data_IF_171054542575
#
_entry.id   IF_171054542575
#
_cell.length_a   1.000
_cell.length_b   1.000
_cell.length_c   1.000
_cell.angle_alpha   90.00
_cell.angle_beta   90.00
_cell.angle_gamma   90.00
#
_symmetry.space_group_name_H-M   'P 1'
#
loop_
_entity.id
_entity.type
_entity.pdbx_description
1 polymer ?
#
# COMPACT_ATOMS: atom_id res chain seq x y z
N UNK A 1 -24.79 -36.34 -22.08
CA UNK A 1 -24.87 -34.73 -20.99
C UNK A 1 -25.47 -34.30 -21.77
N UNK A 2 -26.23 -33.62 -20.55
CA UNK A 2 -27.58 -32.94 -20.63
C UNK A 2 -26.77 -31.64 -21.79
N UNK A 3 -27.29 -31.08 -22.65
CA UNK A 3 -27.20 -29.97 -23.23
C UNK A 3 -27.34 -28.64 -22.33
N UNK A 4 -26.15 -28.12 -22.47
CA UNK A 4 -25.86 -26.44 -22.20
C UNK A 4 -26.97 -25.76 -22.15
N UNK A 5 -27.72 -25.27 -21.51
CA UNK A 5 -28.70 -23.96 -21.30
C UNK A 5 -28.02 -22.95 -22.49
N UNK A 6 -28.31 -22.45 -23.20
CA UNK A 6 -28.04 -20.96 -24.18
C UNK A 6 -29.06 -19.77 -24.03
N UNK A 7 -28.29 -18.72 -24.10
CA UNK A 7 -29.56 -17.52 -24.74
C UNK A 7 -30.17 -17.79 -25.42
N UNK A 8 -29.82 -19.16 -26.22
CA UNK A 8 -30.89 -18.89 -27.72
C UNK A 8 -31.91 -20.26 -26.63
N UNK A 9 -31.84 -21.03 -26.07
CA UNK A 9 -32.75 -21.50 -25.40
C UNK A 9 -33.94 -21.00 -24.63
N UNK A 10 -33.29 -20.02 -24.07
CA UNK A 10 -34.50 -18.79 -23.65
C UNK A 10 -35.28 -17.97 -24.58
N UNK A 11 -34.16 -17.69 -25.57
CA UNK A 11 -35.19 -17.25 -26.82
C UNK A 11 -36.28 -18.01 -27.31
N UNK A 12 -36.21 -19.25 -27.55
CA UNK A 12 -37.01 -20.33 -28.37
C UNK A 12 -38.24 -20.09 -27.12
N UNK A 13 -37.62 -20.09 -25.72
CA UNK A 13 -39.24 -20.43 -24.94
C UNK A 13 -39.74 -19.48 -24.62
N UNK A 14 -39.39 -18.54 -24.92
CA UNK A 14 -40.03 -17.06 -24.73
C UNK A 14 -40.68 -16.24 -25.83
N UNK A 15 -39.99 -16.77 -27.37
CA UNK A 15 -40.83 -15.97 -28.45
C UNK A 15 -40.03 -14.96 -28.56
N UNK A 16 -38.72 -14.33 -28.00
CA UNK A 16 -38.11 -13.49 -28.48
C UNK A 16 -37.08 -13.59 -29.14
N UNK A 17 -36.26 -12.55 -29.90
CA UNK A 17 -34.65 -12.42 -30.05
C UNK A 17 -33.49 -12.81 -28.54
N UNK A 18 -32.16 -13.71 -29.45
CA UNK A 18 -31.02 -13.60 -28.69
C UNK A 18 -30.51 -12.09 -28.08
N UNK A 19 -30.67 -11.41 -28.16
CA UNK A 19 -31.11 -9.63 -27.82
C UNK A 19 -31.67 -9.24 -26.76
N UNK A 20 -32.93 -9.79 -27.22
CA UNK A 20 -33.98 -8.92 -25.83
C UNK A 20 -33.99 -9.89 -24.63
N UNK A 21 -33.25 -11.46 -24.82
CA UNK A 21 -33.28 -12.06 -23.77
C UNK A 21 -31.57 -11.52 -22.97
N UNK A 22 -30.35 -11.07 -23.66
CA UNK A 22 -29.42 -10.75 -23.43
C UNK A 22 -30.07 -8.99 -22.51
N UNK A 23 -30.24 -8.66 -23.44
CA UNK A 23 -30.71 -6.80 -22.34
C UNK A 23 -32.05 -7.48 -21.09
N UNK A 24 -32.75 -7.98 -20.82
CA UNK A 24 -33.25 -8.53 -19.75
C UNK A 24 -32.54 -8.55 -18.68
N UNK A 25 -30.84 -9.18 -19.05
CA UNK A 25 -29.50 -9.14 -17.98
C UNK A 25 -29.22 -7.83 -17.69
N UNK A 26 -28.67 -7.30 -18.75
CA UNK A 26 -27.48 -6.51 -19.40
C UNK A 26 -28.10 -4.96 -19.35
N UNK A 27 -29.32 -4.80 -19.86
CA UNK A 27 -30.01 -3.11 -19.87
C UNK A 27 -31.43 -3.61 -19.45
N UNK A 28 -32.08 -3.46 -18.14
CA UNK A 28 -33.29 -3.88 -18.14
C UNK A 28 -34.12 -2.24 -18.57
N UNK A 29 -33.87 -1.28 -18.83
CA UNK A 29 -34.11 -0.13 -19.09
C UNK A 29 -34.38 0.18 -20.34
N UNK A 30 -34.78 -1.18 -21.23
CA UNK A 30 -34.56 -0.97 -22.62
C UNK A 30 -35.93 -2.17 -22.82
N UNK A 31 -36.84 -2.92 -22.08
CA UNK A 31 -37.54 -3.75 -21.95
C UNK A 31 -38.43 -3.55 -21.26
N UNK A 32 -39.85 -3.62 -21.38
CA UNK A 32 -40.96 -3.43 -20.50
C UNK A 32 -41.05 -4.40 -18.82
N UNK A 33 -41.32 -3.97 -17.98
CA UNK A 33 -41.20 -4.93 -16.69
C UNK A 33 -41.71 -6.17 -16.82
N UNK A 34 -42.91 -6.25 -17.77
CA UNK A 34 -43.45 -7.36 -18.00
C UNK A 34 -42.61 -8.59 -18.73
N UNK A 35 -42.10 -7.92 -19.83
CA UNK A 35 -41.32 -8.58 -21.03
C UNK A 35 -40.01 -9.55 -20.10
N UNK A 36 -39.41 -8.47 -19.61
CA UNK A 36 -38.51 -8.62 -18.38
C UNK A 36 -38.33 -9.90 -17.63
N UNK A 37 -39.61 -9.60 -16.90
CA UNK A 37 -40.21 -10.72 -15.68
C UNK A 37 -40.25 -11.70 -16.15
N UNK A 38 -40.69 -11.97 -17.70
CA UNK A 38 -41.56 -13.52 -18.45
C UNK A 38 -39.72 -14.06 -18.69
N UNK A 39 -38.73 -13.45 -19.20
CA UNK A 39 -37.72 -13.67 -19.78
C UNK A 39 -36.77 -14.34 -18.58
N UNK A 40 -36.87 -13.59 -17.25
CA UNK A 40 -36.06 -14.00 -15.95
C UNK A 40 -36.80 -15.28 -15.72
N UNK A 41 -38.29 -15.16 -15.69
CA UNK A 41 -38.51 -16.68 -14.92
C UNK A 41 -38.43 -18.15 -15.68
N UNK A 42 -38.64 -17.79 -17.21
CA UNK A 42 -38.00 -19.00 -18.16
C UNK A 42 -36.86 -19.15 -18.15
N UNK A 43 -35.92 -18.27 -18.02
CA UNK A 43 -34.26 -18.74 -17.87
C UNK A 43 -34.14 -19.42 -16.05
N UNK A 44 -35.17 -18.59 -15.17
CA UNK A 44 -35.14 -19.74 -14.17
C UNK A 44 -35.41 -21.27 -14.29
N UNK A 45 -36.51 -21.38 -14.68
CA UNK A 45 -36.98 -22.80 -15.28
C UNK A 45 -36.25 -23.75 -15.77
N UNK A 46 -35.13 -22.80 -16.73
CA UNK A 46 -34.39 -23.47 -17.23
C UNK A 46 -32.84 -23.99 -16.56
N UNK A 47 -32.91 -23.55 -15.71
CA UNK A 47 -31.24 -23.43 -15.10
C UNK A 47 -30.34 -22.26 -15.79
N UNK A 48 -31.09 -21.23 -16.41
CA UNK A 48 -29.78 -19.98 -17.37
C UNK A 48 -29.86 -19.16 -16.23
N UNK A 49 -28.41 -18.76 -15.49
CA UNK A 49 -28.14 -17.88 -14.78
C UNK A 49 -27.36 -16.44 -15.25
N UNK A 50 -27.54 -16.68 -16.74
CA UNK A 50 -27.35 -15.46 -17.81
C UNK A 50 -26.65 -15.45 -18.67
N UNK A 51 -26.36 -14.66 -19.29
CA UNK A 51 -25.26 -14.41 -20.30
C UNK A 51 -23.15 -15.21 -19.59
N UNK A 52 -22.54 -15.97 -20.44
CA UNK A 52 -21.19 -16.31 -19.73
C UNK A 52 -20.28 -14.82 -19.92
N UNK A 53 -19.69 -14.67 -18.48
CA UNK A 53 -19.09 -13.58 -18.19
C UNK A 53 -18.26 -12.60 -18.80
N UNK A 54 -17.43 -14.48 -19.23
CA UNK A 54 -16.31 -14.23 -20.30
C UNK A 54 -16.64 -13.26 -21.61
N UNK A 55 -17.64 -14.01 -22.16
CA UNK A 55 -18.25 -13.52 -23.76
C UNK A 55 -19.28 -12.21 -23.24
N UNK A 56 -19.47 -11.87 -22.42
CA UNK A 56 -19.75 -10.48 -21.84
C UNK A 56 -18.60 -9.48 -21.59
N UNK A 57 -17.72 -9.86 -21.27
CA UNK A 57 -16.24 -9.22 -20.88
C UNK A 57 -15.93 -8.28 -21.89
N UNK A 58 -15.89 -9.87 -23.31
CA UNK A 58 -14.99 -9.48 -24.20
C UNK A 58 -16.32 -8.71 -25.58
N UNK A 59 -17.66 -8.90 -25.15
CA UNK A 59 -18.52 -8.06 -25.94
C UNK A 59 -18.77 -6.52 -25.73
N UNK A 60 -18.47 -6.08 -24.59
CA UNK A 60 -18.00 -4.90 -23.82
C UNK A 60 -16.65 -4.41 -23.84
N UNK A 61 -15.85 -5.02 -24.05
CA UNK A 61 -14.53 -5.05 -24.05
C UNK A 61 -13.62 -4.44 -22.62
N UNK A 62 -14.46 -4.76 -21.76
CA UNK A 62 -14.32 -4.07 -20.54
C UNK A 62 -14.58 -5.38 -19.48
N UNK A 63 -13.58 -5.95 -18.42
CA UNK A 63 -13.81 -7.21 -17.46
C UNK A 63 -14.79 -6.82 -16.03
N UNK A 64 -14.58 -5.16 -15.89
CA UNK A 64 -15.09 -5.05 -14.53
C UNK A 64 -14.15 -5.22 -13.60
N UNK A 65 -13.08 -5.60 -13.69
CA UNK A 65 -12.18 -5.61 -12.85
C UNK A 65 -10.52 -5.19 -12.84
N UNK A 66 -10.34 -4.54 -11.60
CA UNK A 66 -9.01 -3.46 -11.59
C UNK A 66 -8.23 -4.59 -10.57
N UNK A 67 -6.22 -4.35 -11.18
CA UNK A 67 -5.29 -5.21 -10.08
C UNK A 67 -5.04 -4.62 -8.63
N UNK A 68 -4.47 -4.55 -7.80
CA UNK A 68 -3.57 -4.55 -6.74
C UNK A 68 -2.56 -5.09 -6.89
N UNK A 69 -1.54 -4.72 -7.73
CA UNK A 69 -0.07 -5.46 -7.41
C UNK A 69 0.87 -4.90 -6.29
N UNK A 70 0.92 -5.58 -5.11
CA UNK A 70 1.69 -5.58 -4.23
C UNK A 70 3.04 -6.41 -3.84
N UNK A 71 3.84 -5.56 -3.29
CA UNK A 71 5.16 -5.71 -3.31
C UNK A 71 5.55 -7.57 -2.88
N UNK A 72 5.58 -7.97 -1.51
CA UNK A 72 5.36 -8.73 -0.50
C UNK A 72 4.26 -10.15 -1.08
N UNK A 73 4.20 -11.11 -0.32
CA UNK A 73 3.49 -11.71 -0.39
C UNK A 73 1.90 -11.16 0.01
N UNK A 74 0.90 -12.17 -0.31
CA UNK A 74 -0.66 -11.40 0.30
C UNK A 74 -0.74 -11.68 1.60
N UNK A 75 -0.60 -12.66 2.39
CA UNK A 75 -0.24 -13.05 3.67
C UNK A 75 0.80 -11.78 4.49
N UNK A 76 1.54 -11.09 3.91
CA UNK A 76 2.00 -10.18 4.72
C UNK A 76 1.21 -8.63 4.54
N UNK A 77 0.62 -8.55 3.36
CA UNK A 77 -0.11 -7.58 3.32
C UNK A 77 -1.45 -7.23 4.20
N UNK A 78 -2.10 -8.70 4.28
CA UNK A 78 -3.21 -8.54 5.21
C UNK A 78 -2.62 -8.51 6.91
N UNK A 79 -1.56 -8.70 7.44
CA UNK A 79 -1.03 -8.53 8.41
C UNK A 79 -0.36 -7.22 8.63
N UNK A 80 -0.08 -6.48 7.95
CA UNK A 80 0.03 -5.07 7.46
C UNK A 80 -0.73 -4.00 7.60
N UNK A 81 -1.29 -3.55 8.84
CA UNK A 81 -2.34 -2.54 9.26
C UNK A 81 -2.49 -1.61 8.31
N UNK A 82 -1.55 -1.46 7.20
CA UNK A 82 -1.31 0.13 6.55
C UNK A 82 -1.97 -0.19 5.44
N UNK A 83 -1.30 -1.26 5.11
CA UNK A 83 -1.48 -1.96 3.40
C UNK A 83 -3.33 -2.19 3.48
N UNK A 84 -3.55 -3.33 5.08
CA UNK A 84 -5.11 -3.07 4.99
C UNK A 84 -6.26 -2.18 4.54
N UNK A 85 -5.24 -1.29 5.71
CA UNK A 85 -5.97 0.16 5.37
C UNK A 85 -5.95 0.66 4.14
N UNK A 86 -5.09 0.96 3.42
CA UNK A 86 -5.18 1.31 2.04
C UNK A 86 -5.95 0.31 0.89
N UNK A 87 -6.01 -0.50 1.09
CA UNK A 87 -7.06 -1.57 0.35
C UNK A 87 -8.27 -1.05 0.96
N UNK A 88 -9.36 -0.98 2.12
CA UNK A 88 -10.12 -0.54 2.16
C UNK A 88 -10.41 0.73 2.05
N UNK A 89 -10.09 2.07 1.69
CA UNK A 89 -10.15 2.99 1.44
C UNK A 89 -10.63 2.97 -0.33
N UNK A 90 -9.33 2.23 -0.44
CA UNK A 90 -9.38 2.24 -2.06
C UNK A 90 -10.47 1.05 -2.78
N UNK A 91 -11.05 0.30 -2.26
CA UNK A 91 -12.26 -0.01 -2.18
C UNK A 91 -13.22 0.55 -1.87
N UNK A 92 -13.87 1.04 -1.15
CA UNK A 92 -14.61 2.33 -0.49
C UNK A 92 -14.72 3.57 -1.74
N UNK A 93 -13.56 3.88 -2.67
CA UNK A 93 -12.99 4.13 -4.04
C UNK A 93 -14.04 3.77 -4.75
N UNK A 94 -13.86 2.62 -5.42
CA UNK A 94 -14.09 1.85 -5.92
C UNK A 94 -15.58 1.59 -5.98
N UNK A 95 -16.11 1.50 -4.90
CA UNK A 95 -17.75 1.23 -4.71
C UNK A 95 -18.59 1.50 -5.57
N UNK A 96 -18.24 3.26 -5.82
CA UNK A 96 -19.61 3.92 -7.25
C UNK A 96 -19.63 3.53 -8.43
N UNK A 97 -18.13 2.74 -8.71
CA UNK A 97 -17.96 2.01 -10.30
C UNK A 97 -18.66 0.81 -10.44
N UNK A 98 -18.71 0.31 -9.81
CA UNK A 98 -19.07 -1.57 -9.44
C UNK A 98 -17.90 -2.09 -10.13
N UNK A 99 -16.34 -2.03 -10.00
CA UNK A 99 -15.21 -2.46 -10.16
C UNK A 99 -15.08 -3.65 -9.19
N UNK A 100 -14.58 -4.79 -9.54
CA UNK A 100 -14.26 -5.55 -8.70
C UNK A 100 -12.86 -5.53 -8.75
N UNK A 101 -12.13 -5.71 -7.11
CA UNK A 101 -10.74 -5.70 -6.81
C UNK A 101 -9.85 -6.98 -6.69
N UNK A 102 -8.65 -6.93 -7.67
CA UNK A 102 -7.71 -8.86 -7.75
C UNK A 102 -6.54 -8.17 -7.37
N UNK A 103 -6.30 -8.74 -6.28
CA UNK A 103 -5.03 -8.37 -5.49
C UNK A 103 -3.71 -9.60 -6.27
N UNK A 104 -2.81 -9.07 -6.23
CA UNK A 104 -1.96 -9.70 -7.29
C UNK A 104 -0.53 -9.55 -6.13
N UNK A 105 0.64 -10.56 -5.95
CA UNK A 105 1.73 -10.69 -5.36
C UNK A 105 2.56 -10.57 -6.20
N UNK A 106 3.64 -9.44 -6.07
CA UNK A 106 4.58 -9.63 -7.17
C UNK A 106 5.92 -10.25 -6.69
N UNK A 107 5.86 -11.43 -5.34
CA UNK A 107 6.60 -12.59 -4.71
C UNK A 107 6.47 -13.74 -5.45
N UNK A 108 7.38 -14.46 -5.71
CA UNK A 108 7.38 -16.00 -6.08
C UNK A 108 7.39 -15.67 -7.49
N UNK A 109 6.40 -16.46 -7.82
CA UNK A 109 5.75 -16.69 -9.35
C UNK A 109 4.75 -16.34 -10.25
N UNK A 110 4.34 -14.75 -9.83
CA UNK A 110 3.22 -14.31 -9.66
C UNK A 110 2.99 -13.84 -11.55
N UNK A 111 4.36 -13.79 -12.46
CA UNK A 111 4.18 -13.21 -13.86
C UNK A 111 2.74 -14.08 -14.52
N UNK A 112 2.25 -14.93 -13.97
CA UNK A 112 1.27 -15.93 -14.89
C UNK A 112 -0.03 -14.68 -14.18
N UNK A 113 -0.46 -14.46 -13.25
CA UNK A 113 -1.49 -13.60 -12.69
C UNK A 113 -1.31 -12.38 -13.83
N UNK A 114 -0.54 -11.69 -13.53
CA UNK A 114 -0.26 -10.45 -14.69
C UNK A 114 -0.17 -10.48 -15.72
N UNK A 115 -0.02 -11.58 -16.20
CA UNK A 115 -0.24 -11.59 -17.45
C UNK A 115 -1.48 -12.19 -18.54
N UNK A 116 -2.08 -13.25 -17.46
CA UNK A 116 -3.39 -13.43 -17.53
C UNK A 116 -4.41 -13.36 -17.43
N UNK A 117 -4.64 -12.46 -15.90
CA UNK A 117 -5.74 -12.45 -15.69
C UNK A 117 -6.15 -11.08 -16.28
N UNK A 118 -7.56 -11.25 -16.23
CA UNK A 118 -8.41 -9.71 -17.08
C UNK A 118 -8.68 -9.01 -16.19
N UNK A 119 -7.90 -7.67 -16.48
CA UNK A 119 -8.50 -6.43 -15.89
C UNK A 119 -8.10 -5.18 -16.50
N UNK A 120 -9.21 -4.63 -16.35
CA UNK A 120 -9.23 -3.30 -17.07
C UNK A 120 -8.34 -1.67 -16.68
N UNK A 121 -7.44 -2.14 -15.46
CA UNK A 121 -6.45 -1.66 -15.10
C UNK A 121 -5.65 -1.76 -13.67
N UNK A 122 -4.74 -1.51 -13.18
CA UNK A 122 -3.88 -1.63 -11.60
C UNK A 122 -3.80 -1.14 -11.44
N UNK A 123 -3.70 -0.94 -9.31
CA UNK A 123 -2.36 -0.07 -8.81
C UNK A 123 -1.42 -0.60 -8.81
N UNK A 124 -0.37 0.15 -8.71
CA UNK A 124 1.06 -0.67 -8.45
C UNK A 124 1.44 -0.18 -6.69
N UNK A 125 1.61 -0.96 -5.87
CA UNK A 125 1.85 -0.73 -4.31
C UNK A 125 2.77 -0.61 -3.84
N UNK A 126 3.98 0.03 -4.05
CA UNK A 126 5.22 0.10 -3.09
C UNK A 126 6.03 -1.00 -3.94
N UNK A 127 6.00 -1.75 -5.22
CA UNK A 127 6.56 -2.43 -5.90
C UNK A 127 8.00 -1.85 -6.29
N UNK A 128 9.29 -3.48 -6.37
CA UNK A 128 10.30 -2.84 -7.30
C UNK A 128 10.47 -2.51 -8.50
N UNK A 129 11.27 -1.65 -8.69
CA UNK A 129 10.86 -1.58 -10.35
C UNK A 129 11.55 -2.85 -11.61
N UNK A 130 11.96 -3.88 -10.71
CA UNK A 130 12.43 -4.95 -11.77
C UNK A 130 11.39 -5.84 -11.79
N UNK A 131 10.09 -5.48 -10.70
CA UNK A 131 9.52 -7.13 -10.67
C UNK A 131 8.87 -7.32 -12.13
N UNK A 132 9.04 -8.89 -12.39
CA UNK A 132 8.77 -9.49 -13.77
C UNK A 132 7.35 -8.95 -13.91
N UNK A 133 5.85 -8.74 -12.74
CA UNK A 133 4.92 -8.84 -12.73
C UNK A 133 4.70 -7.30 -13.32
N UNK A 134 5.05 -6.61 -12.76
CA UNK A 134 4.95 -4.97 -13.10
C UNK A 134 5.41 -4.82 -14.85
N UNK A 135 6.18 -5.55 -15.05
CA UNK A 135 7.06 -5.74 -16.31
C UNK A 135 6.00 -6.01 -17.06
N UNK A 136 4.89 -7.24 -17.21
CA UNK A 136 4.04 -7.47 -17.63
C UNK A 136 2.78 -6.59 -17.79
N UNK A 137 2.26 -5.81 -16.58
CA UNK A 137 1.15 -5.04 -16.64
C UNK A 137 1.44 -3.81 -17.44
N UNK A 138 2.51 -3.30 -17.79
CA UNK A 138 3.20 -2.19 -18.82
C UNK A 138 3.14 -2.69 -19.96
N UNK A 139 3.69 -3.71 -20.58
CA UNK A 139 3.99 -4.42 -21.47
C UNK A 139 1.86 -4.77 -22.50
N UNK A 140 1.14 -4.77 -21.61
CA UNK A 140 -0.20 -4.79 -21.79
C UNK A 140 -0.87 -3.26 -21.83
N UNK A 141 -0.13 -2.33 -21.69
CA UNK A 141 -0.48 -1.20 -21.50
C UNK A 141 -1.87 -0.71 -21.48
N UNK A 142 -2.38 -1.45 -20.12
CA UNK A 142 -3.24 -0.98 -19.22
C UNK A 142 -3.33 -0.03 -18.17
N UNK A 143 -3.93 1.08 -17.91
CA UNK A 143 -4.11 2.20 -16.92
C UNK A 143 -3.50 1.71 -15.81
N UNK A 144 -2.41 2.19 -15.15
CA UNK A 144 -1.81 1.86 -14.00
C UNK A 144 -1.23 3.77 -13.53
N UNK A 145 -1.44 3.08 -11.73
CA UNK A 145 -1.39 4.30 -11.11
C UNK A 145 -0.08 3.68 -9.98
N UNK A 146 0.87 4.27 -9.55
CA UNK A 146 2.43 4.05 -9.09
C UNK A 146 1.42 4.69 -7.53
N UNK A 147 1.81 3.91 -6.91
CA UNK A 147 1.72 4.53 -5.01
C UNK A 147 2.99 3.74 -4.20
N UNK A 148 3.55 4.79 -3.49
CA UNK A 148 4.61 4.81 -3.04
C UNK A 148 5.56 4.14 -3.38
N UNK A 149 6.28 5.18 -4.78
CA UNK A 149 7.18 4.51 -5.53
C UNK A 149 7.56 6.03 -6.21
N UNK A 150 8.97 6.13 -6.74
CA UNK A 150 9.06 7.22 -7.64
C UNK A 150 8.27 7.40 -8.78
N UNK A 151 7.87 8.84 -8.33
CA UNK A 151 7.42 9.26 -10.50
C UNK A 151 7.79 8.48 -11.45
N UNK A 152 6.87 7.51 -11.96
CA UNK A 152 7.27 6.32 -13.30
C UNK A 152 6.97 7.73 -14.81
N UNK A 153 7.71 7.57 -15.66
CA UNK A 153 7.06 8.63 -16.92
C UNK A 153 5.80 7.86 -17.24
N UNK A 154 5.39 8.72 -17.51
CA UNK A 154 3.80 7.84 -18.40
C UNK A 154 2.75 7.28 -17.50
N UNK A 155 2.84 7.42 -16.08
CA UNK A 155 1.98 7.30 -14.89
C UNK A 155 1.72 7.82 -14.11
N UNK A 156 0.46 7.82 -13.37
CA UNK A 156 0.43 8.98 -12.74
C UNK A 156 0.45 8.36 -11.19
N UNK A 157 0.91 8.90 -10.04
CA UNK A 157 1.26 8.34 -8.36
C UNK A 157 0.62 9.00 -7.61
N UNK A 158 0.81 7.99 -6.51
CA UNK A 158 0.08 8.93 -5.37
C UNK A 158 1.29 8.42 -4.29
N UNK A 159 1.97 9.33 -3.47
CA UNK A 159 2.95 9.10 -2.50
C UNK A 159 2.53 10.10 -1.20
N UNK A 160 3.48 9.84 0.09
CA UNK A 160 3.50 11.03 0.92
C UNK A 160 4.40 11.60 0.57
N UNK A 161 4.77 12.45 1.87
CA UNK A 161 5.96 13.24 1.90
C UNK A 161 6.24 12.62 2.94
N UNK A 162 7.19 11.47 3.08
CA UNK A 162 7.78 10.40 3.18
C UNK A 162 9.17 11.19 4.29
N UNK A 163 9.96 11.97 2.97
CA UNK A 163 11.51 12.78 3.53
C UNK A 163 10.83 13.91 4.28
N UNK A 164 9.98 14.27 4.36
CA UNK A 164 9.56 15.60 5.32
C UNK A 164 9.07 15.15 6.43
N UNK A 165 7.87 14.07 6.69
CA UNK A 165 8.20 13.26 7.26
C UNK A 165 8.94 12.59 8.49
N UNK A 166 10.14 12.09 8.03
CA UNK A 166 10.89 11.59 8.43
C UNK A 166 12.09 12.83 9.26
N UNK A 167 12.25 14.06 8.00
CA UNK A 167 12.95 15.55 9.00
C UNK A 167 11.91 15.74 10.13
N UNK A 168 10.89 15.91 10.10
CA UNK A 168 10.08 16.48 11.00
C UNK A 168 10.38 14.96 12.56
N UNK A 169 10.37 14.47 12.92
CA UNK A 169 10.61 13.20 13.69
C UNK A 169 12.31 13.27 14.08
N UNK A 170 13.36 13.20 13.03
CA UNK A 170 14.52 13.70 13.84
C UNK A 170 14.87 14.89 14.13
N UNK A 171 14.20 16.00 13.79
CA UNK A 171 14.33 17.18 14.09
C UNK A 171 13.94 17.26 15.75
N UNK A 172 12.65 16.49 15.98
CA UNK A 172 12.11 16.52 17.09
C UNK A 172 13.14 16.02 18.37
N UNK A 173 14.03 14.87 17.65
CA UNK A 173 14.27 14.64 18.73
C UNK A 173 15.58 15.18 18.71
N UNK A 174 16.62 16.19 17.71
CA UNK A 174 17.46 16.80 17.78
C UNK A 174 17.02 18.08 18.55
N UNK A 175 16.07 18.46 18.82
CA UNK A 175 16.05 19.51 19.64
C UNK A 175 15.49 18.85 21.01
N UNK A 176 15.21 18.14 21.28
CA UNK A 176 14.98 17.22 22.79
C UNK A 176 16.72 17.25 23.35
N UNK A 177 17.89 16.89 22.35
CA UNK A 177 19.12 17.21 22.72
C UNK A 177 19.85 16.03 22.47
N UNK A 178 19.27 14.97 21.86
CA UNK A 178 19.86 13.63 21.03
C UNK A 178 20.75 13.55 20.33
N UNK A 179 22.35 13.33 20.25
CA UNK A 179 23.17 13.14 19.34
C UNK A 179 23.38 11.89 19.27
N UNK A 180 23.58 10.80 19.98
CA UNK A 180 23.19 9.32 20.04
C UNK A 180 22.07 8.44 19.00
N UNK A 181 21.73 8.79 18.02
CA UNK A 181 20.26 8.60 17.85
C UNK A 181 21.12 6.64 17.11
N UNK A 182 19.65 5.87 16.52
CA UNK A 182 19.72 5.18 15.94
C UNK A 182 19.06 5.39 14.90
N UNK A 183 18.64 4.27 13.78
CA UNK A 183 17.72 4.25 12.86
C UNK A 183 17.74 2.83 12.37
N UNK A 184 16.30 2.20 12.55
CA UNK A 184 16.07 1.12 12.31
C UNK A 184 15.00 1.05 11.62
N UNK A 185 14.99 0.72 10.38
CA UNK A 185 14.83 1.17 8.95
C UNK A 185 14.41 -0.60 8.07
N UNK A 186 13.48 -1.11 7.25
CA UNK A 186 13.16 -1.84 6.49
C UNK A 186 13.37 -1.72 5.28
N UNK A 187 13.65 -3.13 4.81
CA UNK A 187 14.09 -3.77 3.17
C UNK A 187 13.66 -4.89 3.30
N UNK A 188 13.20 -5.54 2.15
CA UNK A 188 13.06 -7.15 1.67
C UNK A 188 14.53 -7.62 1.07
N UNK A 189 15.41 -7.06 1.07
CA UNK A 189 16.99 -6.61 0.34
C UNK A 189 18.21 -6.88 0.89
N UNK A 190 18.44 -5.50 1.19
CA UNK A 190 19.45 -5.08 1.92
C UNK A 190 19.04 -5.52 3.74
N UNK A 191 19.72 -5.91 4.51
CA UNK A 191 19.94 -6.62 5.62
C UNK A 191 20.95 -6.25 6.52
N UNK A 192 20.53 -6.13 7.99
CA UNK A 192 21.72 -5.27 9.02
C UNK A 192 22.35 -4.22 9.05
N UNK A 193 23.29 -3.69 9.22
CA UNK A 193 24.11 -2.83 9.32
C UNK A 193 24.37 -2.18 7.94
N UNK A 194 24.12 -1.13 7.78
CA UNK A 194 24.47 -0.28 6.93
C UNK A 194 24.94 1.46 6.84
N UNK A 195 26.15 1.35 6.14
CA UNK A 195 26.59 3.06 6.58
C UNK A 195 26.28 3.89 4.77
N UNK A 196 26.20 2.95 4.00
CA UNK A 196 25.24 4.09 2.47
C UNK A 196 23.85 3.98 2.18
N UNK A 197 23.52 4.88 2.62
CA UNK A 197 21.83 5.40 2.07
C UNK A 197 21.44 4.46 1.00
N UNK A 198 22.15 4.51 0.07
CA UNK A 198 22.05 4.33 -1.52
C UNK A 198 22.20 2.30 -1.37
N UNK A 199 22.28 1.87 -0.28
CA UNK A 199 21.93 0.27 -0.57
C UNK A 199 20.28 0.46 -0.24
N UNK A 200 19.44 0.92 0.34
CA UNK A 200 17.92 1.17 -0.06
C UNK A 200 17.29 1.60 -1.06
N UNK A 201 17.96 2.60 -2.33
CA UNK A 201 17.42 2.55 -3.33
C UNK A 201 16.82 2.18 -4.07
N UNK A 202 16.57 0.92 -3.96
CA UNK A 202 15.20 -0.27 -4.21
C UNK A 202 13.72 0.04 -3.74
N UNK A 203 13.72 0.39 -2.02
CA UNK A 203 12.58 0.25 -1.24
C UNK A 203 12.41 2.16 -0.83
N UNK A 204 12.15 2.55 -2.12
CA UNK A 204 11.39 4.10 -2.54
C UNK A 204 11.45 4.79 -0.63
N UNK A 205 10.46 4.10 -0.32
CA UNK A 205 9.86 4.64 1.00
C UNK A 205 10.99 4.61 2.52
N UNK A 206 11.50 3.54 2.66
CA UNK A 206 12.75 3.43 3.69
C UNK A 206 13.60 4.42 3.19
N UNK A 207 14.05 4.63 2.00
CA UNK A 207 15.56 5.48 0.91
C UNK A 207 15.41 6.94 1.39
N UNK A 208 13.56 7.26 1.06
CA UNK A 208 13.15 9.06 1.27
C UNK A 208 13.40 8.88 2.96
N UNK A 209 12.64 8.62 3.61
CA UNK A 209 12.42 8.13 5.20
C UNK A 209 13.81 7.94 5.73
N UNK A 210 14.92 7.46 5.32
CA UNK A 210 16.01 7.30 5.96
C UNK A 210 16.91 8.91 5.39
N UNK A 211 16.72 9.54 4.33
CA UNK A 211 17.36 10.58 3.83
C UNK A 211 16.90 12.01 4.43
N UNK A 212 15.83 11.69 4.89
CA UNK A 212 15.17 12.87 6.03
C UNK A 212 15.37 12.44 7.07
N UNK A 213 15.76 11.55 7.38
CA UNK A 213 16.31 11.40 8.97
C UNK A 213 18.25 12.25 9.00
N UNK A 214 18.73 11.50 8.23
CA UNK A 214 20.01 11.99 8.00
C UNK A 214 20.32 13.43 7.75
N UNK A 215 19.22 14.03 6.80
CA UNK A 215 19.71 15.65 7.06
C UNK A 215 19.31 16.35 8.63
N UNK A 216 18.71 15.91 8.89
CA UNK A 216 18.84 16.55 10.26
C UNK A 216 19.41 16.44 11.05
N UNK A 217 20.08 14.89 11.35
CA UNK A 217 21.56 14.52 12.19
C UNK A 217 22.74 14.76 11.48
N UNK A 218 22.69 14.86 10.35
CA UNK A 218 23.94 15.70 9.55
C UNK A 218 24.20 16.99 10.28
N UNK A 219 23.00 17.99 10.44
CA UNK A 219 23.26 19.50 10.65
C UNK A 219 23.66 19.48 12.14
N UNK A 220 23.51 18.12 12.89
CA UNK A 220 24.26 18.90 14.21
C UNK A 220 25.61 17.75 14.47
N UNK A 221 25.98 17.09 13.40
CA UNK A 221 27.07 16.45 13.38
C UNK A 221 27.06 14.83 14.07
N UNK A 222 25.78 14.53 14.21
CA UNK A 222 25.61 13.14 14.80
C UNK A 222 25.07 11.91 13.63
N UNK A 223 26.26 11.14 14.34
CA UNK A 223 26.47 9.70 13.18
C UNK A 223 25.03 9.15 13.74
N UNK A 224 24.57 8.47 12.71
CA UNK A 224 23.21 6.83 13.81
C UNK A 224 23.94 5.95 13.06
N UNK A 225 23.24 5.06 14.20
CA UNK A 225 23.52 3.89 13.73
C UNK A 225 22.76 3.30 13.47
N UNK A 226 22.82 2.96 11.54
CA UNK A 226 21.60 2.34 10.98
C UNK A 226 21.58 0.51 10.59
N UNK A 227 20.52 0.30 11.21
CA UNK A 227 20.31 -1.21 11.16
C UNK A 227 18.99 -1.39 9.98
N UNK A 228 19.19 -2.42 9.36
CA UNK A 228 18.15 -2.87 8.06
C UNK A 228 17.16 -3.76 8.62
N UNK A 229 16.67 -3.82 8.94
CA UNK A 229 15.30 -5.35 9.37
C UNK A 229 14.33 -5.53 7.94
N UNK A 230 13.64 -6.93 8.19
CA UNK A 230 12.61 -7.36 7.53
C UNK A 230 11.45 -5.90 7.75
N UNK A 231 10.53 -5.64 6.90
CA UNK A 231 9.33 -5.31 6.99
C UNK A 231 8.33 -5.92 7.41
N UNK A 232 8.36 -7.01 8.09
CA UNK A 232 7.98 -7.86 9.45
C UNK A 232 8.21 -7.61 10.69
N UNK A 233 8.45 -6.72 11.92
CA UNK A 233 8.89 -6.58 12.58
C UNK A 233 9.77 -8.19 13.13
N UNK A 234 11.05 -7.83 13.51
CA UNK A 234 11.30 -8.99 14.46
C UNK A 234 12.59 -8.63 15.38
N UNK A 235 11.98 -9.06 16.67
CA UNK A 235 12.61 -8.76 18.02
C UNK A 235 14.06 -8.71 18.05
N UNK A 236 14.47 -9.35 17.61
CA UNK A 236 16.40 -10.13 17.36
C UNK A 236 17.06 -8.71 16.54
N UNK A 237 16.04 -8.28 15.55
CA UNK A 237 16.96 -7.25 15.21
C UNK A 237 16.77 -5.71 15.98
N UNK A 238 15.86 -5.61 16.75
CA UNK A 238 15.87 -4.70 17.68
C UNK A 238 16.63 -4.76 18.89
N UNK A 239 16.52 -5.80 19.43
CA UNK A 239 17.52 -6.31 20.56
C UNK A 239 19.23 -6.05 20.19
N UNK A 240 19.36 -6.44 18.82
CA UNK A 240 20.74 -6.15 18.42
C UNK A 240 21.55 -4.50 18.02
N UNK A 241 20.11 -3.73 18.12
CA UNK A 241 20.52 -2.24 17.62
C UNK A 241 20.62 -1.57 19.30
N UNK A 242 20.18 -2.54 20.66
CA UNK A 242 20.30 -2.06 21.71
C UNK A 242 21.50 -2.39 22.43
N UNK A 243 22.30 -3.21 21.65
CA UNK A 243 23.64 -4.26 22.27
C UNK A 243 24.88 -2.96 22.50
N UNK A 244 25.80 -2.94 23.23
CA UNK A 244 26.64 -2.42 22.99
C UNK A 244 27.17 -1.52 24.26
N UNK A 245 28.76 -1.01 24.43
CA UNK A 245 28.90 0.18 25.72
C UNK A 245 28.03 1.10 25.63
N UNK A 246 27.74 1.73 24.19
CA UNK A 246 27.45 2.86 24.22
C UNK A 246 26.25 3.17 22.87
N UNK A 247 25.21 2.62 24.12
CA UNK A 247 23.65 1.98 23.27
C UNK A 247 23.02 3.56 22.69
N UNK A 248 21.97 3.68 22.24
CA UNK A 248 21.54 5.16 21.44
C UNK A 248 20.58 5.42 22.93
N UNK A 249 20.43 7.11 22.83
CA UNK A 249 19.70 7.50 23.35
C UNK A 249 17.95 8.04 22.90
N UNK A 250 18.02 7.38 21.12
CA UNK A 250 16.75 7.59 20.53
C UNK A 250 16.92 6.85 19.99
N UNK A 251 15.73 5.86 18.75
CA UNK A 251 16.00 4.88 17.78
C UNK A 251 14.53 6.18 16.82
N UNK A 252 14.74 6.12 15.83
CA UNK A 252 13.90 6.38 14.55
C UNK A 252 13.17 5.60 14.35
N UNK A 253 11.92 4.92 13.91
CA UNK A 253 11.69 3.50 13.37
C UNK A 253 11.22 4.01 11.61
N UNK A 254 11.40 3.22 11.01
CA UNK A 254 10.27 2.88 9.54
C UNK A 254 8.86 2.82 9.61
N UNK A 255 8.42 2.22 11.16
CA UNK A 255 6.74 2.30 10.96
C UNK A 255 6.53 1.70 12.67
N UNK A 256 4.80 2.42 12.94
CA UNK A 256 5.00 2.09 14.61
C UNK A 256 5.05 0.56 14.69
N UNK A 257 4.83 -0.44 13.71
CA UNK A 257 4.89 -1.78 14.35
C UNK A 257 6.42 -1.89 14.31
N UNK A 258 7.15 -1.70 13.82
CA UNK A 258 8.86 -1.38 14.25
C UNK A 258 9.18 -0.95 15.72
N UNK A 259 8.70 0.13 15.74
CA UNK A 259 8.85 1.03 16.94
C UNK A 259 8.00 0.63 17.99
N UNK A 260 7.44 -0.36 18.30
CA UNK A 260 6.63 -1.39 18.69
C UNK A 260 7.76 -2.42 19.80
N UNK A 261 8.84 -2.56 18.46
CA UNK A 261 9.40 -4.10 18.87
C UNK A 261 10.73 -3.34 19.63
N UNK A 262 10.85 -2.45 19.10
CA UNK A 262 12.18 -1.70 19.80
C UNK A 262 11.68 -0.95 21.48
N UNK A 263 10.26 -0.47 21.77
CA UNK A 263 9.99 -0.35 22.80
C UNK A 263 10.24 -1.77 23.78
N UNK A 264 9.51 -2.96 22.89
CA UNK A 264 9.97 -4.36 23.83
C UNK A 264 11.09 -4.62 24.12
N UNK A 265 12.04 -4.34 23.17
CA UNK A 265 13.47 -4.92 23.34
C UNK A 265 13.90 -3.92 24.62
N UNK A 266 13.95 -2.92 24.46
CA UNK A 266 13.93 -1.96 25.73
C UNK A 266 13.44 -2.20 27.03
N UNK A 267 12.04 -2.88 27.13
CA UNK A 267 11.76 -2.89 28.51
C UNK A 267 12.09 -4.72 28.84
N UNK A 268 12.49 -5.48 28.01
CA UNK A 268 12.93 -6.43 28.45
C UNK A 268 14.72 -6.50 28.75
N UNK A 269 15.62 -5.17 28.48
CA UNK A 269 16.68 -4.63 29.02
C UNK A 269 16.41 -3.93 29.96
N UNK A 270 15.59 -3.69 30.68
CA UNK A 270 15.05 -2.79 31.86
C UNK A 270 15.05 -1.57 31.63
N UNK A 271 15.26 -1.01 30.76
CA UNK A 271 15.19 0.59 29.94
C UNK A 271 13.74 1.14 29.77
N UNK A 272 13.96 2.33 30.56
CA UNK A 272 12.12 3.18 30.19
C UNK A 272 12.20 3.98 29.58
N UNK A 273 10.99 4.09 28.70
CA UNK A 273 10.68 4.59 27.28
C UNK A 273 9.71 5.45 28.12
N UNK A 274 9.91 7.15 27.86
CA UNK A 274 10.92 7.79 27.62
C UNK A 274 12.28 8.03 28.12
N UNK A 275 12.37 7.66 29.11
CA UNK A 275 13.47 8.24 30.12
C UNK A 275 14.46 7.67 29.93
N UNK A 276 15.25 6.93 29.33
CA UNK A 276 16.33 6.28 29.01
C UNK A 276 16.34 5.93 27.73
N UNK A 277 15.36 5.77 26.85
CA UNK A 277 15.18 5.69 25.65
C UNK A 277 14.18 5.96 24.89
N UNK A 278 14.33 7.48 24.34
CA UNK A 278 13.53 7.76 22.91
C UNK A 278 13.14 7.22 21.63
N UNK A 279 12.08 6.63 21.27
CA UNK A 279 11.22 6.12 20.00
C UNK A 279 10.64 6.93 19.70
N UNK A 280 11.02 6.86 18.38
CA UNK A 280 9.63 7.92 17.10
C UNK A 280 9.09 6.65 16.03
N UNK A 281 8.36 6.48 16.29
CA UNK A 281 7.62 5.50 14.94
C UNK A 281 7.27 6.45 13.34
N UNK A 282 6.51 5.82 12.49
CA UNK A 282 5.91 6.09 11.62
C UNK A 282 4.47 5.38 11.15
N UNK A 283 3.48 6.04 10.83
CA UNK A 283 2.42 5.77 10.18
C UNK A 283 0.94 6.30 10.82
N UNK A 284 1.30 6.54 11.72
CA UNK A 284 -0.03 6.94 13.39
C UNK A 284 -0.93 5.25 13.35
N UNK A 285 -0.26 4.50 13.18
CA UNK A 285 -1.36 3.49 13.69
C UNK A 285 -2.15 3.32 14.61
N UNK A 286 -3.18 2.81 14.68
CA UNK A 286 -4.11 2.76 16.00
C UNK A 286 -3.60 2.22 16.88
N UNK A 287 -2.55 1.33 17.17
CA UNK A 287 -1.66 1.26 18.16
C UNK A 287 -0.70 2.02 18.97
N UNK A 288 -0.75 2.46 17.91
CA UNK A 288 0.55 4.27 18.47
C UNK A 288 -0.26 4.83 19.67
N UNK A 289 -1.56 5.08 19.55
CA UNK A 289 -2.24 5.86 20.94
C UNK A 289 -2.65 5.08 21.72
N UNK A 290 -2.56 3.68 21.52
CA UNK A 290 -3.31 2.67 22.91
C UNK A 290 -2.04 2.28 23.95
N UNK A 291 -0.73 1.79 23.25
CA UNK A 291 0.11 2.36 24.01
C UNK A 291 0.82 2.36 25.01
N UNK A 292 1.64 2.48 26.29
CA UNK A 292 1.55 3.17 27.43
C UNK A 292 3.50 3.03 27.20
N UNK A 293 4.02 4.29 26.60
CA UNK A 293 3.93 5.37 27.23
C UNK A 293 3.23 5.39 25.24
N UNK A 294 2.34 6.29 24.89
CA UNK A 294 1.66 6.38 23.57
C UNK A 294 2.80 7.67 22.66
N UNK A 295 3.37 6.53 21.81
CA UNK A 295 4.30 6.34 20.76
C UNK A 295 3.85 7.48 20.42
N UNK A 296 4.84 8.65 19.81
CA UNK A 296 5.41 9.68 19.30
C UNK A 296 5.54 9.07 17.66
N UNK A 297 5.05 9.95 16.73
CA UNK A 297 5.12 8.98 15.11
C UNK A 297 5.08 9.98 13.86
N UNK A 298 5.51 9.85 12.83
CA UNK A 298 5.02 10.93 12.23
C UNK A 298 3.64 10.16 11.68
N UNK A 299 2.43 10.96 11.25
CA UNK A 299 1.03 10.67 10.92
C UNK A 299 1.04 10.95 9.63
N UNK A 300 0.50 9.40 8.68
CA UNK A 300 -0.32 9.66 7.13
C UNK A 300 -1.22 9.58 7.07
N UNK A 301 -1.93 10.16 6.19
CA UNK A 301 -3.40 9.58 5.73
C UNK A 301 -3.54 8.50 4.33
N UNK A 302 -3.64 7.63 5.55
CA UNK A 302 -3.73 6.01 4.10
C UNK A 302 -5.14 6.17 3.62
N UNK A 303 -5.95 6.53 4.78
CA UNK A 303 -7.47 6.87 3.49
C UNK A 303 -7.55 7.60 2.84
N UNK A 304 -7.20 8.84 2.66
CA UNK A 304 -6.88 9.83 1.73
C UNK A 304 -5.82 9.13 0.31
N UNK A 305 -4.71 9.00 0.41
CA UNK A 305 -3.89 7.63 -0.51
C UNK A 305 -4.70 6.86 -1.36
N UNK A 306 -5.46 5.94 -0.34
CA UNK A 306 -5.98 4.93 -0.76
C UNK A 306 -7.08 5.67 -1.55
N UNK A 307 -8.23 6.20 -1.42
CA UNK A 307 -9.03 7.45 -2.45
C UNK A 307 -8.04 7.64 -3.51
N UNK A 308 -7.58 8.55 -3.33
CA UNK A 308 -6.89 9.04 -4.48
C UNK A 308 -6.25 8.39 -5.71
N UNK A 309 -5.80 7.09 -5.29
CA UNK A 309 -5.14 5.71 -6.08
C UNK A 309 -6.46 5.17 -6.98
N UNK A 310 -7.75 4.92 -6.08
CA UNK A 310 -8.87 4.91 -6.62
C UNK A 310 -9.16 5.69 -7.51
N UNK A 311 -8.92 6.73 -7.68
CA UNK A 311 -10.06 8.07 -8.57
C UNK A 311 -9.17 8.14 -9.22
N UNK A 312 -7.64 8.47 -9.67
CA UNK A 312 -6.67 8.16 -9.93
C UNK A 312 -7.02 7.38 -11.41
N UNK A 313 -7.20 5.63 -10.55
CA UNK A 313 -7.10 4.96 -11.92
C UNK A 313 -8.65 4.68 -12.26
N UNK A 314 -9.30 5.67 -11.78
CA UNK A 314 -11.06 5.83 -12.64
C UNK A 314 -10.94 6.76 -13.63
N UNK A 315 -10.33 7.46 -13.28
CA UNK A 315 -9.96 8.58 -14.44
C UNK A 315 -8.81 8.20 -15.96
N UNK A 316 -7.67 7.24 -15.35
CA UNK A 316 -6.96 6.63 -15.96
C UNK A 316 -7.70 5.86 -17.30
N UNK A 317 -8.64 4.92 -16.60
CA UNK A 317 -9.53 4.09 -17.35
C UNK A 317 -10.80 4.73 -18.36
N UNK A 318 -10.85 6.00 -17.81
CA UNK A 318 -12.19 6.49 -18.16
C UNK A 318 -10.97 7.15 -20.00
N UNK A 319 -10.29 7.97 -19.45
CA UNK A 319 -9.40 8.57 -20.65
C UNK A 319 -9.36 7.79 -21.93
N UNK A 320 -8.48 6.53 -21.53
CA UNK A 320 -8.73 5.51 -22.44
C UNK A 320 -9.53 4.91 -23.07
N UNK A 321 -11.10 4.54 -22.64
CA UNK A 321 -12.14 4.24 -23.04
C UNK A 321 -12.62 5.47 -24.47
N UNK A 322 -12.16 6.57 -23.59
CA UNK A 322 -12.95 7.58 -24.51
C UNK A 322 -11.53 8.09 -25.67
N UNK A 323 -10.55 7.25 -25.86
CA UNK A 323 -9.62 7.22 -26.91
C UNK A 323 -8.64 8.95 -26.78
N UNK A 324 -9.25 9.63 -25.66
CA UNK A 324 -8.59 10.39 -25.26
C UNK A 324 -7.36 10.06 -24.34
N UNK A 325 -6.62 9.63 -24.93
CA UNK A 325 -5.03 9.75 -23.90
C UNK A 325 -4.60 10.61 -23.60
N UNK A 326 -4.34 10.43 -22.23
CA UNK A 326 -4.08 11.65 -21.09
C UNK A 326 -2.23 12.53 -22.33
N UNK A 327 -3.18 13.67 -22.69
CA UNK A 327 -2.32 14.74 -23.88
C UNK A 327 -1.34 15.26 -22.79
N UNK A 328 -1.36 15.23 -21.13
CA UNK A 328 -0.94 15.89 -20.45
C UNK A 328 -0.05 15.54 -19.81
N UNK A 329 1.12 15.86 -18.53
CA UNK A 329 1.78 15.55 -17.53
C UNK A 329 1.10 14.33 -16.61
N UNK A 330 1.85 13.25 -16.43
CA UNK A 330 0.99 12.48 -15.69
C UNK A 330 0.62 13.32 -14.14
N UNK A 331 -0.80 13.13 -13.57
CA UNK A 331 -0.47 13.84 -11.97
C UNK A 331 0.15 12.95 -10.95
N UNK A 332 1.26 13.52 -9.99
CA UNK A 332 1.41 13.15 -9.09
C UNK A 332 0.96 13.76 -7.94
N UNK A 333 0.59 13.05 -6.84
CA UNK A 333 -0.18 13.39 -5.70
C UNK A 333 0.71 12.91 -4.64
N UNK A 334 1.26 13.74 -3.91
CA UNK A 334 1.74 14.59 -2.69
C UNK A 334 1.20 14.01 -1.50
N UNK A 335 0.79 13.54 -0.67
CA UNK A 335 -0.09 14.17 0.59
C UNK A 335 1.03 14.31 1.35
N UNK A 336 0.58 15.17 2.35
CA UNK A 336 1.36 15.79 3.47
C UNK A 336 1.13 14.84 4.65
N UNK A 337 2.14 14.55 5.37
CA UNK A 337 2.51 14.22 6.87
C UNK A 337 2.95 14.90 7.99
N UNK A 338 2.82 14.61 9.04
CA UNK A 338 2.67 15.66 10.49
C UNK A 338 3.16 14.49 11.73
N UNK A 339 3.79 15.23 11.96
CA UNK A 339 4.48 14.40 13.60
C UNK A 339 3.39 14.67 14.88
N UNK A 340 2.85 13.82 15.61
CA UNK A 340 2.02 13.64 16.30
C UNK A 340 2.72 13.33 17.89
N UNK A 341 4.04 14.18 18.56
CA UNK A 341 3.98 13.87 19.62
C UNK A 341 3.56 13.64 20.93
N UNK A 342 3.73 12.20 21.54
CA UNK A 342 3.15 11.47 22.46
C UNK A 342 4.04 11.38 23.64
N UNK A 343 3.90 10.41 24.19
CA UNK A 343 4.56 10.10 25.64
C UNK A 343 5.92 8.85 25.38
N UNK A 344 6.82 8.54 24.12
CA UNK A 344 7.60 7.39 24.08
C UNK A 344 8.75 8.69 23.53
N UNK A 345 9.11 9.94 23.93
CA UNK A 345 10.38 11.08 23.71
C UNK A 345 10.23 11.53 24.88
N UNK A 346 11.38 11.76 25.32
CA UNK A 346 12.08 13.07 26.72
C UNK A 346 13.65 12.99 25.84
N UNK A 347 13.94 14.45 26.72
CA UNK A 347 15.87 14.84 27.22
C UNK A 347 16.18 13.40 27.23
N UNK A 348 17.30 13.47 26.51
CA UNK A 348 18.57 12.01 26.51
C UNK A 348 18.90 12.08 28.07
N UNK A 349 19.02 10.70 28.51
CA UNK A 349 19.36 10.62 30.43
C UNK A 349 20.67 11.19 30.13
N UNK A 350 21.09 12.07 31.15
CA UNK A 350 21.94 12.96 32.32
C UNK A 350 23.38 12.00 32.29
N UNK A 351 23.90 12.05 31.42
CA UNK A 351 25.47 11.24 31.55
C UNK A 351 26.19 11.21 33.00
N UNK A 352 25.86 9.76 33.88
CA UNK A 352 26.21 10.09 35.15
C UNK A 352 27.41 9.91 34.98
N UNK A 353 28.18 11.13 35.49
CA UNK A 353 29.77 11.06 35.64
C UNK A 353 29.99 9.92 36.15
N UNK A 354 30.63 9.32 35.56
CA UNK A 354 31.58 7.65 36.53
C UNK A 354 32.17 8.17 37.44
N UNK A 355 31.30 7.43 38.42
CA UNK A 355 32.33 7.29 39.77
C UNK A 355 33.26 6.47 39.39
N UNK A 356 34.69 7.00 39.24
CA UNK A 356 36.22 6.20 39.20
C UNK A 356 36.42 5.45 40.66
#
# INVERSE_FOLDING_TARGET
>A
MAARVTLQTVADRVGVSRMTVSNAFSRPDQLSPALRARILAAAEELGYSGPDPTARALARGSTGAVGVLLTDSLEFAFADEIATRFLGAMTAGLAPTGLALTLLSASGSPVLAARELPLDGAVVYSCLPQSPSLTWLQRRRMPLVFVDQPPTPGYPSVNIDDRGGARAGARHLVELGHRRVAVLTADSVAQGLITDPDALRGAHVAHERLLGWLEELDAVGARPTIMVGPYTPEQSVADQLLEGADPPTAVLCFSDAIALTVVEAARRRGLDVPRDLSVVGFDDAPMAARVTPGLTTVAQDVDAKGRAAADLLVAEMAARRDGTAPTGTPQHVVLPTSLLVRGSTAPPPSVRPSTG
#
